data_IF_853457957594
#
_entry.id   IF_853457957594
#
_cell.length_a   1.000
_cell.length_b   1.000
_cell.length_c   1.000
_cell.angle_alpha   90.00
_cell.angle_beta   90.00
_cell.angle_gamma   90.00
#
_symmetry.space_group_name_H-M   'P 1'
#
loop_
_entity.id
_entity.type
_entity.pdbx_description
1 polymer ?
#
# COMPACT_ATOMS: atom_id res chain seq x y z
N UNK A 1 9.25 -0.23 -19.10
CA UNK A 1 9.26 0.66 -18.30
C UNK A 1 9.83 0.70 -16.42
N UNK A 2 10.08 1.89 -15.91
CA UNK A 2 10.62 1.79 -14.38
C UNK A 2 9.47 2.61 -13.60
N UNK A 3 8.82 1.93 -12.84
CA UNK A 3 7.98 2.92 -11.88
C UNK A 3 8.53 2.93 -10.40
N UNK A 4 8.46 4.00 -10.11
CA UNK A 4 8.91 3.72 -8.55
C UNK A 4 8.03 4.73 -7.51
N UNK A 5 7.40 4.25 -6.75
CA UNK A 5 6.24 4.78 -5.69
C UNK A 5 7.09 4.90 -4.44
N UNK A 6 6.92 5.74 -3.76
CA UNK A 6 7.52 6.28 -2.61
C UNK A 6 6.51 6.57 -1.36
N UNK A 7 6.29 5.73 -0.87
CA UNK A 7 5.03 5.42 0.41
C UNK A 7 3.86 4.64 0.24
N UNK A 8 3.83 3.64 1.03
CA UNK A 8 2.70 2.71 0.54
C UNK A 8 1.75 3.41 1.43
N UNK A 9 1.08 4.16 1.55
CA UNK A 9 -0.13 4.78 2.62
C UNK A 9 -1.74 4.93 1.91
N UNK A 10 -2.11 5.55 1.74
CA UNK A 10 -3.57 5.19 0.86
C UNK A 10 -3.39 5.13 -0.74
N UNK A 11 -2.51 6.22 -0.74
CA UNK A 11 -2.46 7.18 -2.32
C UNK A 11 -1.35 6.04 -2.81
N UNK A 12 -0.49 5.51 -2.36
CA UNK A 12 0.80 4.79 -2.51
C UNK A 12 0.62 3.68 -3.11
N UNK A 13 -0.11 2.55 -1.99
CA UNK A 13 -0.68 1.36 -2.28
C UNK A 13 -1.85 1.09 -3.42
N UNK A 14 -3.09 2.07 -2.96
CA UNK A 14 -3.65 1.93 -4.52
C UNK A 14 -3.48 2.65 -5.88
N UNK A 15 -2.75 3.33 -5.74
CA UNK A 15 -1.64 4.02 -6.89
C UNK A 15 -1.57 2.75 -7.68
N UNK A 16 -0.13 1.71 -6.42
CA UNK A 16 0.51 0.53 -7.47
C UNK A 16 -0.60 -0.41 -7.87
N UNK A 17 -1.58 -1.24 -6.77
CA UNK A 17 -2.35 -1.91 -7.27
C UNK A 17 -3.44 -1.43 -8.63
N UNK A 18 -3.60 -0.14 -8.49
CA UNK A 18 -4.48 0.50 -9.78
C UNK A 18 -3.21 -0.02 -11.39
N UNK A 19 -1.99 0.94 -11.07
CA UNK A 19 -1.06 0.64 -12.13
C UNK A 19 -0.91 -0.50 -12.76
N UNK A 20 -0.73 -1.54 -11.63
CA UNK A 20 -0.59 -2.63 -11.68
C UNK A 20 -1.43 -3.62 -13.03
N UNK A 21 -3.00 -3.99 -12.49
CA UNK A 21 -4.13 -3.41 -13.34
C UNK A 21 -3.83 -3.41 -14.90
N UNK A 22 -3.37 -2.33 -14.63
CA UNK A 22 -3.43 -1.42 -16.03
C UNK A 22 -2.48 -1.94 -16.92
N UNK A 23 -1.35 -1.96 -16.15
CA UNK A 23 -0.21 -2.13 -17.42
C UNK A 23 0.05 -4.20 -17.80
N UNK A 24 -0.84 -4.86 -16.78
CA UNK A 24 -0.91 -6.33 -16.85
C UNK A 24 -1.70 -6.14 -18.24
N UNK A 25 -0.81 -6.87 -19.07
CA UNK A 25 -1.13 -7.22 -20.35
C UNK A 25 -0.87 -6.40 -21.78
N UNK A 26 -0.80 -5.47 -21.30
CA UNK A 26 -0.70 -4.12 -22.54
C UNK A 26 0.89 -3.86 -22.04
N UNK A 27 1.77 -3.82 -21.43
CA UNK A 27 3.02 -3.31 -21.26
C UNK A 27 3.87 -4.37 -20.48
N UNK A 28 4.57 -5.80 -20.97
CA UNK A 28 5.15 -6.66 -20.08
C UNK A 28 6.66 -6.64 -19.74
N UNK A 29 6.96 -5.29 -20.04
CA UNK A 29 7.99 -5.10 -19.51
C UNK A 29 8.05 -3.72 -18.80
N UNK A 30 6.81 -3.77 -17.54
CA UNK A 30 6.57 -2.25 -17.06
C UNK A 30 7.20 -2.82 -15.38
N UNK A 31 8.01 -2.59 -14.81
CA UNK A 31 8.41 -2.85 -13.67
C UNK A 31 7.90 -1.87 -12.55
N UNK A 32 6.93 -2.33 -11.38
CA UNK A 32 6.84 -1.32 -10.38
C UNK A 32 7.31 -1.19 -9.38
N UNK A 33 7.88 -0.56 -8.18
CA UNK A 33 8.73 -0.47 -7.40
C UNK A 33 7.74 0.05 -6.36
N UNK A 34 7.34 -0.70 -5.24
CA UNK A 34 6.91 0.30 -3.55
C UNK A 34 7.33 0.23 -2.74
N UNK A 35 8.12 1.14 -2.05
CA UNK A 35 9.46 1.88 -1.37
C UNK A 35 8.42 2.25 -0.13
N UNK A 36 8.18 1.52 0.84
CA UNK A 36 7.89 1.94 2.53
C UNK A 36 8.96 1.87 3.62
N UNK A 37 8.38 2.76 4.30
CA UNK A 37 9.19 2.56 5.44
C UNK A 37 9.00 1.08 6.41
N UNK A 38 7.56 0.67 6.26
CA UNK A 38 7.21 -0.16 6.80
C UNK A 38 6.38 -1.24 6.17
N UNK A 39 6.93 -2.69 6.53
CA UNK A 39 6.32 -3.96 5.84
C UNK A 39 4.60 -3.95 5.84
N UNK A 40 3.92 -2.86 6.43
CA UNK A 40 2.53 -2.58 6.33
C UNK A 40 2.03 -1.24 6.34
N UNK A 41 0.71 -1.50 5.69
CA UNK A 41 -0.36 0.19 5.24
C UNK A 41 -0.39 -0.16 6.66
N UNK A 42 -1.02 0.59 7.33
CA UNK A 42 -1.46 1.10 8.66
C UNK A 42 -3.25 1.77 7.89
N UNK A 43 -4.20 1.32 8.18
CA UNK A 43 -5.93 2.22 8.75
C UNK A 43 -5.77 3.36 9.90
N UNK A 44 -4.77 4.12 9.32
CA UNK A 44 -4.88 5.30 10.23
C UNK A 44 -6.43 5.98 10.45
N UNK A 45 -7.08 5.92 10.41
CA UNK A 45 -8.45 6.32 10.56
C UNK A 45 -8.74 5.18 11.72
N UNK A 46 -8.52 4.06 11.82
CA UNK A 46 -8.28 3.36 13.16
C UNK A 46 -7.86 3.51 14.56
N UNK A 47 -6.09 4.30 14.12
CA UNK A 47 -5.41 4.66 14.96
C UNK A 47 -6.21 4.79 16.59
N UNK A 48 -7.64 5.63 16.89
CA UNK A 48 -8.06 6.14 17.81
C UNK A 48 -8.84 4.94 18.69
N UNK A 49 -8.93 3.84 17.86
CA UNK A 49 -9.22 2.88 18.71
C UNK A 49 -8.36 2.13 19.36
N UNK A 50 -7.16 1.80 18.58
CA UNK A 50 -5.80 1.08 19.18
C UNK A 50 -5.41 1.86 19.85
N UNK A 51 -5.29 3.44 20.27
CA UNK A 51 -4.44 4.25 21.08
C UNK A 51 -5.67 4.10 22.23
N UNK A 52 -6.81 4.19 22.27
CA UNK A 52 -7.66 3.94 23.11
C UNK A 52 -7.59 2.71 24.22
N UNK A 53 -7.54 1.77 23.72
CA UNK A 53 -8.08 0.52 23.95
C UNK A 53 -6.56 -0.24 23.35
N UNK A 54 -6.01 -1.15 24.24
CA UNK A 54 -4.63 -1.26 24.12
C UNK A 54 -4.63 -3.16 23.91
N UNK A 55 -5.32 -3.07 22.85
CA UNK A 55 -6.01 -4.66 22.75
C UNK A 55 -5.79 -4.28 21.07
N UNK A 56 -4.22 -4.66 20.55
CA UNK A 56 -4.28 -4.94 19.29
C UNK A 56 -4.91 -6.22 18.48
N UNK A 57 -6.13 -6.29 18.26
CA UNK A 57 -6.13 -7.38 16.85
C UNK A 57 -7.93 -7.62 17.24
N UNK A 58 -8.19 -7.20 15.82
CA UNK A 58 -8.99 -8.30 14.99
C UNK A 58 -8.19 -8.49 13.67
N UNK A 59 -7.18 -9.45 13.35
CA UNK A 59 -7.09 -9.57 12.59
C UNK A 59 -7.98 -10.86 12.22
N UNK A 60 -9.03 -10.17 11.18
CA UNK A 60 -9.43 -11.59 10.86
C UNK A 60 -9.61 -11.19 8.85
#
# INVERSE_FOLDING_TARGET
MKIVILGAGYAGLRTALNLEKLVRGQQPDTTITLVDQNPYHQLIQELHHTATDGSDSKAA
#
